data_IF_379659369336
#
_entry.id   IF_379659369336
#
_cell.length_a   1.000
_cell.length_b   1.000
_cell.length_c   1.000
_cell.angle_alpha   90.00
_cell.angle_beta   90.00
_cell.angle_gamma   90.00
#
_symmetry.space_group_name_H-M   'P 1'
#
loop_
_entity.id
_entity.type
_entity.pdbx_description
1 polymer ?
#
# COMPACT_ATOMS: atom_id res chain seq x y z
N UNK A 1 -1.25 -17.18 -7.20
CA UNK A 1 -0.79 -16.07 -5.84
C UNK A 1 -0.45 -14.70 -6.41
N UNK A 2 0.84 -14.68 -6.97
CA UNK A 2 1.34 -13.32 -7.55
C UNK A 2 0.18 -11.59 -7.98
N UNK A 3 -0.40 -12.57 -8.68
CA UNK A 3 -1.27 -11.49 -9.21
C UNK A 3 -2.67 -11.14 -8.52
N UNK A 4 -2.65 -12.27 -7.36
CA UNK A 4 -4.03 -11.77 -6.54
C UNK A 4 -3.46 -10.89 -5.20
N UNK A 5 -1.89 -11.01 -5.20
CA UNK A 5 -1.46 -10.34 -3.88
C UNK A 5 -1.00 -9.13 -4.79
N UNK A 6 -1.01 -8.82 -6.38
CA UNK A 6 -0.88 -7.50 -6.82
C UNK A 6 -2.39 -6.45 -6.75
N UNK A 7 -2.97 -7.78 -6.93
CA UNK A 7 -4.56 -6.68 -7.24
C UNK A 7 -4.87 -6.43 -5.38
N UNK A 8 -4.79 -7.00 -4.20
CA UNK A 8 -5.04 -6.94 -3.43
C UNK A 8 -4.18 -5.42 -2.59
N UNK A 9 -2.76 -5.65 -3.27
CA UNK A 9 -2.02 -4.22 -2.62
C UNK A 9 -2.93 -2.92 -3.30
N UNK A 10 -2.56 -3.18 -4.15
CA UNK A 10 -3.48 -1.72 -4.86
C UNK A 10 -4.87 -1.60 -4.71
N UNK A 11 -5.95 -2.44 -4.36
CA UNK A 11 -6.89 -2.24 -3.82
C UNK A 11 -6.77 -1.81 -2.06
N UNK A 12 -6.29 -2.25 -1.41
CA UNK A 12 -5.77 -2.12 -0.18
C UNK A 12 -4.78 -0.66 0.10
N UNK A 13 -4.48 -0.13 -0.93
CA UNK A 13 -3.55 0.89 -1.24
C UNK A 13 -4.51 2.03 -1.72
N UNK A 14 -5.62 1.70 -2.53
CA UNK A 14 -6.97 2.88 -2.62
C UNK A 14 -7.52 2.91 -1.52
N UNK A 15 -7.90 2.30 -0.42
CA UNK A 15 -8.33 2.31 0.33
C UNK A 15 -8.04 3.04 1.70
N UNK A 16 -6.58 3.05 1.58
CA UNK A 16 -5.82 4.13 2.58
C UNK A 16 -6.11 5.51 2.69
N UNK A 17 -6.95 6.53 1.86
CA UNK A 17 -7.56 7.68 2.15
C UNK A 17 -9.01 7.67 3.31
N UNK A 18 -9.36 6.47 3.52
CA UNK A 18 -10.04 5.69 4.70
C UNK A 18 -9.80 6.15 5.96
N UNK A 19 -9.74 7.01 6.56
CA UNK A 19 -9.55 6.54 7.81
C UNK A 19 -9.99 5.97 9.01
N UNK A 20 -9.30 5.12 9.62
CA UNK A 20 -9.50 4.10 11.04
C UNK A 20 -9.86 2.33 10.14
N UNK A 21 -9.25 2.38 9.00
CA UNK A 21 -8.80 0.97 8.55
C UNK A 21 -7.81 0.81 8.15
N UNK A 22 -7.21 -0.28 9.04
CA UNK A 22 -5.87 -0.79 9.35
C UNK A 22 -5.69 -1.89 8.00
N UNK A 23 -4.41 -1.19 7.25
CA UNK A 23 -4.03 -1.83 6.11
C UNK A 23 -2.89 -2.77 6.04
N UNK A 24 -2.14 -2.87 7.20
CA UNK A 24 -1.31 -3.80 6.59
C UNK A 24 -1.40 -5.15 6.94
N UNK A 25 -2.46 -5.13 7.83
CA UNK A 25 -3.47 -6.58 8.24
C UNK A 25 -4.24 -7.56 7.09
N UNK A 26 -4.04 -7.09 6.02
CA UNK A 26 -4.71 -7.17 4.71
C UNK A 26 -4.05 -8.63 4.14
N UNK A 27 -4.41 -9.46 4.09
CA UNK A 27 -4.13 -11.23 4.02
C UNK A 27 -4.96 -11.67 2.73
N UNK A 28 -4.42 -12.60 1.96
CA UNK A 28 -5.09 -13.34 0.63
C UNK A 28 -4.90 -14.93 0.61
N UNK A 29 -5.45 -15.48 0.07
CA UNK A 29 -5.68 -17.43 0.35
C UNK A 29 -6.08 -17.53 -0.89
N UNK A 30 -5.94 -18.60 -1.44
CA UNK A 30 -6.73 -19.09 -2.08
C UNK A 30 -8.03 -19.64 -1.53
N UNK A 31 -9.17 -20.19 -2.73
CA UNK A 31 -10.40 -20.78 -2.41
C UNK A 31 -10.19 -21.97 -1.56
N UNK A 32 -9.70 -22.53 -2.16
CA UNK A 32 -9.64 -23.84 -2.18
C UNK A 32 -8.94 -24.37 -0.34
N UNK A 33 -7.40 -23.50 0.15
CA UNK A 33 -6.97 -23.62 0.94
C UNK A 33 -6.87 -22.37 1.54
N UNK A 34 -8.06 -21.53 2.46
CA UNK A 34 -8.06 -20.59 3.19
C UNK A 34 -7.98 -20.43 4.39
N UNK A 35 -7.54 -21.35 5.03
CA UNK A 35 -6.63 -21.72 6.18
C UNK A 35 -5.37 -20.88 6.05
N UNK A 36 -4.63 -21.11 4.57
CA UNK A 36 -3.16 -20.59 4.25
C UNK A 36 -3.22 -19.13 4.12
N UNK A 37 -3.06 -18.16 5.34
CA UNK A 37 -3.10 -16.82 4.83
C UNK A 37 -1.94 -16.34 4.34
N UNK A 38 -1.46 -15.22 2.92
CA UNK A 38 -0.50 -14.88 2.86
C UNK A 38 -0.52 -13.47 2.80
N UNK A 39 0.69 -12.72 3.64
CA UNK A 39 0.41 -11.35 3.69
C UNK A 39 0.36 -10.61 2.69
N UNK A 40 -0.57 -9.26 2.21
CA UNK A 40 -0.15 -8.38 0.83
C UNK A 40 0.55 -7.92 1.24
N UNK A 41 1.25 -7.21 2.60
CA UNK A 41 2.33 -6.56 3.05
C UNK A 41 3.36 -7.02 3.48
N UNK A 42 4.69 -6.63 3.12
CA UNK A 42 5.45 -7.41 3.79
C UNK A 42 5.08 -7.52 5.33
N UNK A 43 5.80 -8.42 6.09
CA UNK A 43 5.28 -8.50 7.64
C UNK A 43 6.26 -8.04 8.72
N UNK A 44 7.32 -7.21 8.60
CA UNK A 44 8.04 -7.00 9.55
C UNK A 44 7.52 -5.48 9.93
N UNK A 45 7.84 -5.81 11.63
CA UNK A 45 7.07 -4.79 12.33
C UNK A 45 8.10 -3.80 12.53
N UNK A 46 7.84 -2.51 12.02
CA UNK A 46 8.72 -1.10 11.86
C UNK A 46 9.00 -0.35 13.08
N UNK A 47 9.27 0.73 13.52
CA UNK A 47 9.78 0.91 15.19
C UNK A 47 8.63 2.21 15.38
N UNK A 48 7.68 2.55 14.56
CA UNK A 48 6.28 3.29 14.73
C UNK A 48 5.27 2.16 14.68
N UNK A 49 5.51 0.63 15.56
CA UNK A 49 4.80 -0.18 15.93
C UNK A 49 3.65 -0.91 14.56
N UNK A 50 3.96 -0.14 13.30
CA UNK A 50 3.51 -0.15 11.65
C UNK A 50 4.10 -1.01 11.14
N UNK A 51 3.10 -1.73 10.03
CA UNK A 51 3.87 -2.44 9.40
C UNK A 51 4.48 -2.54 7.97
N UNK A 52 5.06 -2.86 7.60
CA UNK A 52 5.65 -2.17 6.30
C UNK A 52 5.01 -1.87 5.27
N UNK A 53 5.00 -0.57 4.77
CA UNK A 53 4.33 -0.40 3.88
C UNK A 53 4.26 -1.27 2.16
N UNK A 54 5.61 -1.73 2.10
CA UNK A 54 5.94 -2.41 1.30
C UNK A 54 5.22 -4.01 0.62
N UNK A 55 5.39 -4.53 -0.61
CA UNK A 55 4.81 -5.64 -1.20
C UNK A 55 5.00 -7.04 -0.17
N UNK A 56 4.38 -7.93 0.17
CA UNK A 56 5.12 -8.86 0.80
C UNK A 56 6.57 -9.49 -0.05
N UNK A 57 7.69 -9.51 0.35
CA UNK A 57 8.65 -10.40 -0.21
C UNK A 57 9.24 -9.48 -1.12
N UNK A 58 8.90 -8.08 -0.65
CA UNK A 58 9.51 -6.99 -1.58
C UNK A 58 11.28 -6.90 -1.29
N UNK A 59 11.94 -6.58 -2.05
CA UNK A 59 13.58 -6.48 -2.31
C UNK A 59 13.74 -5.24 -1.85
N UNK A 60 14.71 -5.18 -1.19
CA UNK A 60 15.86 -3.81 -0.48
C UNK A 60 15.26 -3.97 1.14
N UNK A 61 15.92 -3.00 1.97
CA UNK A 61 16.03 -2.38 2.93
C UNK A 61 14.12 -2.48 3.33
N UNK A 62 13.60 -2.68 4.34
CA UNK A 62 12.08 -2.55 5.20
C UNK A 62 12.01 -0.96 5.40
N UNK A 63 11.64 0.27 4.94
CA UNK A 63 11.29 1.33 5.91
C UNK A 63 12.18 2.71 4.45
N UNK A 64 13.32 1.80 3.39
CA UNK A 64 12.85 2.33 2.19
C UNK A 64 11.45 2.98 1.81
N UNK A 65 11.15 4.23 1.95
CA UNK A 65 9.91 4.49 1.26
C UNK A 65 9.87 4.46 -0.32
N UNK A 66 8.63 4.02 -0.77
CA UNK A 66 8.51 3.52 -2.04
C UNK A 66 8.67 4.84 -2.94
N UNK A 67 9.70 5.62 -3.20
CA UNK A 67 10.12 7.04 -4.39
C UNK A 67 9.10 6.72 -5.30
N UNK A 68 8.09 6.05 -5.12
CA UNK A 68 7.18 6.10 -6.35
C UNK A 68 6.03 6.64 -6.33
N UNK A 69 5.82 7.56 -5.66
CA UNK A 69 4.73 8.54 -5.55
C UNK A 69 5.24 9.81 -5.33
N UNK A 70 5.79 10.45 -5.96
CA UNK A 70 5.61 12.00 -6.60
C UNK A 70 4.53 12.00 -7.04
N UNK A 71 3.45 12.17 -5.86
CA UNK A 71 2.47 13.52 -6.37
C UNK A 71 3.20 14.61 -7.77
N UNK A 72 2.81 14.46 -8.94
CA UNK A 72 2.88 15.48 -9.83
C UNK A 72 2.72 16.61 -8.98
N UNK A 73 3.02 17.45 -8.39
CA UNK A 73 2.93 18.92 -7.64
C UNK A 73 1.87 19.16 -8.65
N UNK A 74 0.11 19.69 -8.84
CA UNK A 74 -0.50 20.54 -8.84
C UNK A 74 -0.07 21.79 -8.88
N UNK A 75 0.21 22.38 -10.15
CA UNK A 75 0.71 23.71 -10.46
C UNK A 75 -0.34 24.38 -9.68
N UNK A 76 -0.14 25.10 -9.34
CA UNK A 76 -0.65 26.58 -8.55
C UNK A 76 -1.63 26.86 -9.92
N UNK A 77 -3.38 26.99 -9.55
CA UNK A 77 -4.26 27.28 -10.75
C UNK A 77 -3.93 28.88 -11.14
N UNK A 78 -3.18 29.11 -12.09
CA UNK A 78 -3.10 30.55 -12.44
C UNK A 78 -4.05 30.88 -11.80
N UNK A 79 -4.18 32.38 -11.34
CA UNK A 79 -5.32 33.44 -10.99
C UNK A 79 -5.78 33.97 -12.22
N UNK A 80 -6.86 33.97 -12.76
CA UNK A 80 -7.90 34.32 -13.76
C UNK A 80 -7.69 35.88 -13.49
N UNK A 81 -6.96 36.90 -14.42
CA UNK A 81 -7.44 38.43 -13.99
C UNK A 81 -8.66 38.19 -14.22
N UNK A 82 -9.61 39.88 -13.08
CA UNK A 82 -10.47 39.89 -13.17
C UNK A 82 -10.69 40.95 -14.46
N UNK A 83 -11.20 41.23 -15.62
CA UNK A 83 -11.82 41.75 -16.66
C UNK A 83 -13.21 42.16 -16.19
#
# INVERSE_FOLDING_TARGET
MAGALRFAYTLTRSLALIPRIELAGTTVSAEDTQHVRHWVFCDRIMPDRSRCAQRADHDGPCGAYPTGQTTRERPPRGERPLR
#
